data_IF_143786614246
#
_entry.id   IF_143786614246
#
_cell.length_a   1.000
_cell.length_b   1.000
_cell.length_c   1.000
_cell.angle_alpha   90.00
_cell.angle_beta   90.00
_cell.angle_gamma   90.00
#
_symmetry.space_group_name_H-M   'P 1'
#
loop_
_entity.id
_entity.type
_entity.pdbx_description
1 polymer ?
#
# COMPACT_ATOMS: atom_id res chain seq x y z
N UNK A 1 -76.91 -59.20 -42.23
CA UNK A 1 -77.01 -58.76 -40.93
C UNK A 1 -75.93 -58.85 -40.07
N UNK A 2 -74.30 -59.93 -40.94
CA UNK A 2 -73.25 -59.79 -40.07
C UNK A 2 -72.54 -58.80 -40.48
N UNK A 3 -72.63 -57.72 -42.04
CA UNK A 3 -72.27 -56.53 -42.28
C UNK A 3 -72.62 -55.72 -41.27
N UNK A 4 -73.20 -55.22 -41.20
CA UNK A 4 -74.40 -54.31 -40.33
C UNK A 4 -73.50 -54.22 -38.97
N UNK A 5 -73.45 -55.36 -37.92
CA UNK A 5 -72.52 -55.28 -36.99
C UNK A 5 -71.39 -55.13 -36.78
N UNK A 6 -70.25 -55.21 -38.22
CA UNK A 6 -69.09 -55.10 -38.09
C UNK A 6 -69.17 -53.51 -38.06
N UNK A 7 -69.69 -52.76 -39.04
CA UNK A 7 -69.99 -51.59 -39.51
C UNK A 7 -70.06 -50.82 -38.07
N UNK A 8 -70.75 -50.70 -37.00
CA UNK A 8 -71.07 -49.81 -36.01
C UNK A 8 -69.90 -50.29 -35.67
N UNK A 9 -69.28 -51.69 -35.00
CA UNK A 9 -68.26 -51.84 -33.92
C UNK A 9 -66.96 -51.36 -34.69
N UNK A 10 -66.78 -50.75 -36.04
CA UNK A 10 -65.62 -49.72 -36.53
C UNK A 10 -65.97 -48.59 -35.93
N UNK A 11 -67.03 -47.87 -36.36
CA UNK A 11 -67.44 -46.39 -35.82
C UNK A 11 -67.77 -45.95 -34.32
N UNK A 12 -67.63 -47.28 -33.44
CA UNK A 12 -67.91 -47.43 -32.38
C UNK A 12 -66.04 -47.56 -31.77
N UNK A 13 -65.12 -47.86 -32.27
CA UNK A 13 -63.83 -47.91 -32.03
C UNK A 13 -63.14 -46.70 -32.55
N UNK A 14 -63.30 -46.38 -33.26
CA UNK A 14 -62.97 -44.78 -34.56
C UNK A 14 -63.69 -43.73 -33.35
N UNK A 15 -65.01 -43.71 -33.16
CA UNK A 15 -65.62 -42.48 -31.76
C UNK A 15 -64.68 -42.52 -30.35
N UNK A 16 -64.42 -44.13 -29.98
CA UNK A 16 -63.78 -44.24 -28.78
C UNK A 16 -62.23 -43.44 -29.38
N UNK A 17 -62.01 -43.80 -30.35
CA UNK A 17 -60.35 -42.94 -30.24
C UNK A 17 -60.18 -41.09 -30.48
N UNK A 18 -61.01 -41.06 -31.25
CA UNK A 18 -61.35 -39.88 -31.13
C UNK A 18 -61.65 -39.41 -29.92
N UNK A 19 -62.32 -39.76 -29.11
CA UNK A 19 -62.68 -39.37 -27.78
C UNK A 19 -61.41 -39.36 -26.88
N UNK A 20 -60.79 -40.47 -26.84
CA UNK A 20 -59.72 -40.97 -26.05
C UNK A 20 -58.21 -39.58 -26.55
N UNK A 21 -58.37 -39.49 -27.66
CA UNK A 21 -57.45 -38.61 -28.33
C UNK A 21 -57.88 -36.87 -28.11
N UNK A 22 -58.98 -36.80 -27.99
CA UNK A 22 -59.02 -35.31 -27.63
C UNK A 22 -58.95 -35.26 -25.99
N UNK A 23 -59.02 -35.49 -25.24
CA UNK A 23 -58.59 -35.50 -23.90
C UNK A 23 -57.16 -35.54 -23.60
N UNK A 24 -56.16 -34.76 -24.74
CA UNK A 24 -55.23 -34.10 -24.47
C UNK A 24 -55.43 -32.56 -23.90
N UNK A 25 -55.36 -32.77 -22.32
CA UNK A 25 -55.87 -31.76 -21.14
C UNK A 25 -54.51 -30.93 -21.92
N UNK A 26 -54.98 -29.42 -22.74
CA UNK A 26 -54.44 -28.43 -22.67
C UNK A 26 -53.72 -27.78 -21.50
N UNK A 27 -52.77 -28.06 -20.60
CA UNK A 27 -52.27 -27.76 -19.25
C UNK A 27 -52.03 -26.16 -19.93
N UNK A 28 -52.54 -25.53 -18.93
CA UNK A 28 -52.43 -24.05 -19.15
C UNK A 28 -51.11 -23.87 -18.36
N UNK A 29 -50.87 -22.72 -18.88
CA UNK A 29 -49.40 -22.12 -17.94
C UNK A 29 -49.71 -22.69 -16.30
N UNK A 30 -48.76 -23.26 -15.69
CA UNK A 30 -48.61 -23.70 -14.63
C UNK A 30 -48.02 -22.12 -13.87
N UNK A 31 -49.17 -21.48 -12.99
CA UNK A 31 -48.69 -20.17 -12.17
C UNK A 31 -48.54 -20.82 -10.48
N UNK A 32 -47.33 -20.41 -10.54
CA UNK A 32 -47.02 -20.09 -9.02
C UNK A 32 -47.51 -18.94 -8.54
N UNK A 33 -48.64 -18.88 -7.27
CA UNK A 33 -49.31 -18.18 -6.94
C UNK A 33 -48.18 -17.85 -5.44
N UNK A 34 -47.40 -16.85 -5.43
CA UNK A 34 -46.73 -16.56 -4.00
C UNK A 34 -47.98 -15.36 -3.30
N UNK A 35 -47.81 -15.83 -1.81
CA UNK A 35 -48.58 -14.77 -1.06
C UNK A 35 -47.60 -13.49 -1.40
N UNK A 36 -48.39 -12.06 -1.73
CA UNK A 36 -47.50 -11.07 -1.74
C UNK A 36 -48.27 -10.28 -0.41
N UNK A 37 -46.22 -10.03 -0.15
CA UNK A 37 -46.32 -10.12 1.20
C UNK A 37 -45.81 -8.39 1.73
N UNK A 38 -46.32 -7.21 2.62
CA UNK A 38 -45.88 -6.52 3.04
C UNK A 38 -43.89 -6.78 3.48
N UNK A 39 -43.33 -5.73 3.17
CA UNK A 39 -41.72 -5.44 4.25
C UNK A 39 -41.02 -4.66 3.14
N UNK A 40 -39.43 -4.49 3.89
CA UNK A 40 -38.80 -3.45 3.56
C UNK A 40 -38.08 -3.94 2.01
N UNK A 41 -37.86 -2.92 1.02
CA UNK A 41 -36.96 -3.22 -0.38
C UNK A 41 -35.82 -2.53 0.29
N UNK A 42 -34.68 -3.21 0.31
CA UNK A 42 -33.59 -1.68 0.12
C UNK A 42 -32.75 -1.83 -1.30
N UNK A 43 -32.37 -0.73 -1.89
CA UNK A 43 -31.57 -1.14 -2.58
C UNK A 43 -29.95 -1.26 -2.47
N UNK A 44 -28.91 -2.38 -2.80
CA UNK A 44 -27.98 -1.80 -2.24
C UNK A 44 -26.72 -2.15 -3.98
N UNK A 45 -25.84 -1.17 -3.50
CA UNK A 45 -24.54 -1.13 -4.36
C UNK A 45 -23.77 -2.33 -4.06
N UNK A 46 -23.22 -3.35 -4.82
CA UNK A 46 -22.39 -4.07 -4.41
C UNK A 46 -20.86 -3.66 -4.96
N UNK A 47 -19.96 -3.94 -4.30
CA UNK A 47 -18.55 -3.94 -5.19
C UNK A 47 -17.52 -4.94 -4.33
N UNK A 48 -16.08 -4.79 -5.10
CA UNK A 48 -15.47 -5.83 -4.39
C UNK A 48 -14.26 -5.08 -3.95
N UNK A 49 -13.44 -5.31 -2.54
CA UNK A 49 -12.56 -4.03 -2.06
C UNK A 49 -11.66 -5.42 -1.44
N UNK A 50 -10.09 -4.31 -1.33
CA UNK A 50 -9.54 -5.15 -0.54
C UNK A 50 -9.15 -4.31 0.93
N UNK A 51 -8.79 -5.26 1.91
CA UNK A 51 -8.83 -4.45 3.64
C UNK A 51 -7.37 -4.54 3.73
N UNK A 52 -7.04 -2.93 4.07
CA UNK A 52 -5.74 -2.57 4.67
C UNK A 52 -5.85 -1.97 6.25
N UNK A 53 -4.47 -1.86 6.83
CA UNK A 53 -4.12 -0.87 7.64
C UNK A 53 -4.54 0.83 7.28
N UNK A 54 -5.55 1.49 8.36
CA UNK A 54 -5.25 2.69 8.10
C UNK A 54 -4.18 3.60 7.47
N UNK A 55 -2.87 3.14 8.40
CA UNK A 55 -1.62 3.34 8.28
C UNK A 55 -0.74 2.37 7.89
N UNK A 56 -0.22 2.29 6.60
CA UNK A 56 0.84 1.44 5.98
C UNK A 56 2.14 2.48 5.69
N UNK A 57 3.22 1.75 6.18
CA UNK A 57 5.15 2.20 5.55
C UNK A 57 5.81 1.36 5.06
N UNK A 58 6.25 1.81 3.89
CA UNK A 58 7.42 0.82 3.20
C UNK A 58 8.16 1.47 3.43
N UNK A 59 9.24 0.42 4.51
CA UNK A 59 10.89 1.04 4.37
C UNK A 59 11.59 0.22 3.52
N UNK A 60 12.21 1.11 2.85
CA UNK A 60 13.19 0.72 2.04
C UNK A 60 14.91 1.10 1.95
N UNK A 61 15.91 0.90 1.52
CA UNK A 61 16.96 1.13 1.66
C UNK A 61 17.58 2.41 0.64
N UNK A 62 18.17 3.25 1.46
CA UNK A 62 18.74 4.07 0.15
C UNK A 62 19.46 4.38 -0.03
N UNK A 63 20.60 2.93 0.42
CA UNK A 63 22.25 2.68 -0.75
C UNK A 63 21.80 1.06 -0.75
N UNK A 64 22.69 1.11 -1.85
CA UNK A 64 22.31 -0.36 -2.02
C UNK A 64 23.68 -0.91 -1.41
N UNK A 65 23.44 -2.33 -1.23
CA UNK A 65 24.47 -3.17 -0.60
C UNK A 65 23.53 -4.41 -0.14
N UNK A 66 24.27 -5.47 0.64
CA UNK A 66 23.87 -6.81 1.07
C UNK A 66 23.23 -7.23 2.04
N UNK A 67 22.38 -7.45 2.68
CA UNK A 67 21.58 -7.57 3.54
C UNK A 67 22.57 -8.23 4.48
N UNK A 68 23.10 -7.57 5.74
CA UNK A 68 24.25 -8.92 6.72
C UNK A 68 23.59 -9.38 7.97
N UNK A 69 22.55 -8.36 8.55
CA UNK A 69 21.56 -9.30 9.23
C UNK A 69 20.27 -8.60 8.84
N UNK A 70 19.18 -9.46 9.56
CA UNK A 70 17.68 -9.12 9.77
C UNK A 70 17.15 -8.95 11.21
N UNK A 71 16.95 -8.47 12.34
CA UNK A 71 16.44 -7.78 13.51
C UNK A 71 14.85 -7.81 13.50
N UNK A 72 14.18 -7.89 12.66
CA UNK A 72 12.85 -7.76 12.68
C UNK A 72 12.28 -9.12 11.52
N UNK A 73 11.00 -9.95 11.53
CA UNK A 73 10.73 -10.79 10.81
C UNK A 73 8.83 -10.40 10.45
N UNK A 74 8.41 -11.36 9.97
CA UNK A 74 6.68 -11.12 9.71
C UNK A 74 5.91 -11.19 11.15
N UNK A 75 5.06 -10.23 10.89
CA UNK A 75 4.10 -10.54 12.17
C UNK A 75 5.27 -9.80 13.60
N UNK A 76 6.61 -9.50 13.48
CA UNK A 76 7.18 -9.10 14.76
C UNK A 76 6.38 -7.34 14.95
N UNK A 77 6.28 -7.49 16.27
CA UNK A 77 6.06 -5.71 16.86
C UNK A 77 7.13 -4.80 16.75
N UNK A 78 7.61 -3.58 16.15
CA UNK A 78 8.35 -3.07 15.91
C UNK A 78 8.08 -1.61 16.66
N UNK A 79 9.31 -0.51 17.09
CA UNK A 79 9.12 1.36 17.67
C UNK A 79 9.50 1.38 16.87
N UNK A 80 9.01 2.50 16.25
CA UNK A 80 9.73 4.12 16.10
C UNK A 80 11.42 3.45 16.25
N UNK A 81 11.86 3.82 15.12
CA UNK A 81 13.95 4.33 15.34
C UNK A 81 14.17 2.71 15.79
N UNK A 82 13.61 1.59 16.06
CA UNK A 82 14.37 0.22 15.96
C UNK A 82 14.59 -0.13 14.89
N UNK A 83 15.74 -0.61 15.04
CA UNK A 83 16.93 -1.53 14.09
C UNK A 83 15.90 -2.77 13.50
N UNK A 84 15.37 -2.73 12.17
CA UNK A 84 14.75 -3.70 10.95
C UNK A 84 15.85 -4.95 10.25
N UNK A 85 16.39 -3.93 9.83
CA UNK A 85 17.81 -4.67 9.20
C UNK A 85 19.15 -4.31 9.00
N UNK A 86 19.91 -4.63 8.67
CA UNK A 86 21.69 -4.06 8.52
C UNK A 86 22.09 -4.68 7.17
N UNK A 87 22.58 -3.59 6.50
CA UNK A 87 23.84 -4.03 5.40
C UNK A 87 25.24 -4.07 5.58
N UNK A 88 25.31 -4.94 4.63
CA UNK A 88 27.26 -4.78 4.93
C UNK A 88 27.76 -3.43 5.02
N UNK A 89 27.89 -3.08 6.65
CA UNK A 89 28.77 -1.64 6.32
C UNK A 89 30.02 -1.77 5.86
N UNK A 90 31.14 -2.58 6.03
CA UNK A 90 32.28 -2.41 5.59
C UNK A 90 32.80 -1.79 4.19
N UNK A 91 32.17 -1.42 3.23
CA UNK A 91 32.76 -0.69 2.11
C UNK A 91 32.69 0.71 2.92
N UNK A 92 30.99 1.02 3.63
CA UNK A 92 30.73 2.13 3.84
C UNK A 92 31.90 2.98 4.74
N UNK A 93 32.18 1.85 5.83
CA UNK A 93 33.09 2.46 6.91
C UNK A 93 34.55 2.66 6.20
N UNK A 94 35.46 1.66 5.39
CA UNK A 94 36.42 2.39 4.43
C UNK A 94 36.66 3.67 4.19
N UNK A 95 34.78 3.50 2.92
CA UNK A 95 34.66 5.16 2.44
C UNK A 95 34.86 6.37 3.97
N UNK A 96 34.22 6.15 5.01
CA UNK A 96 33.96 7.07 5.65
C UNK A 96 35.74 7.35 6.40
N UNK A 97 36.43 6.19 6.63
CA UNK A 97 37.79 6.13 7.29
C UNK A 97 38.35 6.87 6.46
N UNK A 98 38.72 6.82 5.22
CA UNK A 98 39.24 7.51 3.94
C UNK A 98 38.98 9.32 3.85
N UNK A 99 37.66 9.68 4.00
CA UNK A 99 37.21 11.05 3.75
C UNK A 99 37.72 11.51 5.75
N UNK A 100 38.36 10.57 6.25
CA UNK A 100 38.77 11.08 8.11
C UNK A 100 39.88 11.31 7.77
N UNK A 101 40.93 10.66 7.27
CA UNK A 101 42.19 11.38 6.32
C UNK A 101 42.23 12.02 5.55
N UNK A 102 41.58 11.89 4.58
CA UNK A 102 41.68 13.63 3.82
C UNK A 102 41.13 14.44 4.53
N UNK A 103 40.34 14.41 5.70
CA UNK A 103 39.70 16.10 6.36
C UNK A 103 41.22 16.08 7.48
N UNK A 104 41.92 15.34 7.61
CA UNK A 104 43.02 15.47 8.73
C UNK A 104 43.66 15.77 8.08
N UNK A 105 44.66 15.23 6.59
CA UNK A 105 45.28 16.14 5.47
C UNK A 105 45.20 17.68 5.02
N UNK A 106 44.03 17.83 4.45
CA UNK A 106 43.40 19.22 5.00
C UNK A 106 43.50 20.38 6.10
N UNK A 107 42.66 19.45 7.25
CA UNK A 107 43.92 20.34 8.83
C UNK A 107 45.11 20.74 8.83
N UNK A 108 46.07 19.50 8.61
CA UNK A 108 47.28 19.98 8.69
C UNK A 108 48.04 21.02 7.51
N UNK A 109 47.27 21.15 6.44
CA UNK A 109 47.51 22.20 5.41
C UNK A 109 47.47 23.21 6.15
N UNK A 110 45.83 23.43 6.16
CA UNK A 110 45.63 24.90 6.92
C UNK A 110 46.92 25.34 7.78
N UNK A 111 47.28 24.56 8.98
CA UNK A 111 47.76 24.89 10.36
C UNK A 111 49.68 25.22 9.80
N UNK A 112 49.55 24.88 8.80
CA UNK A 112 51.21 25.05 7.67
C UNK A 112 50.81 26.40 7.44
N UNK A 113 49.58 26.55 6.39
CA UNK A 113 49.37 27.92 5.72
C UNK A 113 49.08 28.93 7.26
N UNK A 114 48.45 28.80 8.00
CA UNK A 114 48.79 29.52 9.28
C UNK A 114 49.22 30.07 9.68
N UNK A 115 50.52 29.20 9.99
CA UNK A 115 52.32 29.35 10.58
C UNK A 115 52.89 30.54 9.50
N UNK A 116 52.53 30.11 8.16
CA UNK A 116 53.46 30.81 7.23
C UNK A 116 52.74 32.50 7.10
N UNK A 117 51.40 32.32 7.18
CA UNK A 117 50.54 33.88 7.52
C UNK A 117 50.80 34.57 8.46
N UNK A 118 50.85 33.97 9.52
CA UNK A 118 51.57 34.63 10.97
C UNK A 118 53.06 35.23 10.79
N UNK A 119 53.81 34.34 10.59
CA UNK A 119 55.28 34.88 9.92
C UNK A 119 54.94 36.43 9.02
N UNK A 120 54.35 36.15 8.10
CA UNK A 120 54.19 37.05 7.14
C UNK A 120 53.74 38.09 7.38
N UNK A 121 52.60 38.28 8.69
CA UNK A 121 52.41 39.25 9.44
C UNK A 121 53.17 39.76 10.00
N UNK A 122 54.27 39.27 10.91
CA UNK A 122 55.36 40.07 11.86
C UNK A 122 56.13 40.63 10.68
N UNK A 123 56.74 39.92 9.45
CA UNK A 123 57.74 40.39 8.75
C UNK A 123 57.47 41.64 8.34
N UNK A 124 55.77 42.22 7.95
CA UNK A 124 55.09 43.37 7.08
C UNK A 124 55.04 44.24 8.54
N UNK A 125 54.46 43.42 9.51
CA UNK A 125 54.85 45.02 10.81
C UNK A 125 56.06 45.05 11.06
N UNK A 126 56.96 44.47 10.91
CA UNK A 126 58.50 44.71 10.79
C UNK A 126 58.97 45.77 9.60
N UNK A 127 57.87 46.41 8.69
CA UNK A 127 58.74 46.79 7.34
C UNK A 127 60.00 46.03 6.67
N UNK A 128 59.27 44.63 7.17
CA UNK A 128 60.80 43.04 6.08
C UNK A 128 60.58 42.67 5.02
N UNK A 129 58.66 43.04 4.68
CA UNK A 129 58.62 42.77 3.48
C UNK A 129 57.00 42.75 2.83
N UNK A 130 57.08 43.01 1.49
CA UNK A 130 55.85 43.49 0.30
C UNK A 130 54.48 43.18 1.57
N UNK A 131 53.61 43.83 1.21
CA UNK A 131 52.47 43.90 1.32
C UNK A 131 51.63 42.67 0.18
N UNK A 132 52.05 42.48 -0.83
CA UNK A 132 51.63 41.84 -1.59
C UNK A 132 52.45 40.06 -1.67
N UNK A 133 53.43 39.96 -0.71
CA UNK A 133 53.43 38.29 0.19
C UNK A 133 52.87 38.22 0.86
N UNK A 134 52.16 39.21 1.85
CA UNK A 134 51.20 38.77 3.16
C UNK A 134 50.06 38.08 2.69
N UNK A 135 49.56 39.38 1.07
CA UNK A 135 48.11 38.94 0.57
C UNK A 135 48.20 37.91 -0.02
N UNK A 136 49.66 36.80 -0.82
CA UNK A 136 49.47 36.09 -1.21
C UNK A 136 49.47 35.08 0.02
N UNK A 137 50.17 34.96 1.21
CA UNK A 137 50.04 34.21 2.27
C UNK A 137 48.64 34.17 2.57
N UNK A 138 47.69 35.17 2.90
CA UNK A 138 46.59 34.93 3.26
C UNK A 138 45.47 34.27 2.41
N UNK A 139 45.81 34.50 1.24
CA UNK A 139 44.79 33.88 0.16
C UNK A 139 45.29 32.45 -0.23
N UNK A 140 46.29 32.15 0.74
CA UNK A 140 46.62 30.60 0.65
C UNK A 140 46.07 30.08 1.65
N UNK A 141 46.13 30.40 2.94
CA UNK A 141 45.44 30.31 4.11
C UNK A 141 43.95 30.01 3.65
N UNK A 142 43.08 30.95 3.29
CA UNK A 142 41.85 31.03 3.38
C UNK A 142 41.45 29.78 2.15
N UNK A 143 42.48 29.86 0.82
CA UNK A 143 42.27 28.57 0.03
C UNK A 143 42.02 27.11 0.73
N UNK A 144 43.06 26.81 1.91
CA UNK A 144 43.20 25.94 2.56
C UNK A 144 42.40 25.56 3.66
N UNK A 145 41.59 26.59 4.12
CA UNK A 145 40.36 26.82 4.93
C UNK A 145 39.18 26.33 4.13
N UNK A 146 39.01 26.55 3.30
CA UNK A 146 38.02 26.13 2.09
C UNK A 146 38.23 24.63 1.83
N UNK A 147 39.37 24.47 1.47
CA UNK A 147 39.80 22.86 1.22
C UNK A 147 39.00 21.96 2.65
N UNK A 148 39.63 22.23 3.69
CA UNK A 148 39.14 21.79 5.26
C UNK A 148 37.72 21.33 5.42
N UNK A 149 36.54 22.53 4.74
CA UNK A 149 35.27 22.81 4.30
C UNK A 149 34.33 22.22 3.35
N UNK A 150 35.62 21.52 2.10
CA UNK A 150 34.69 20.72 1.36
C UNK A 150 35.87 19.12 2.07
N UNK A 151 36.60 18.77 2.59
CA UNK A 151 36.54 17.13 3.24
C UNK A 151 35.40 17.67 4.21
N UNK A 152 35.35 18.28 5.36
CA UNK A 152 34.18 18.01 6.61
C UNK A 152 32.97 17.83 5.44
N UNK A 153 32.67 18.30 4.51
CA UNK A 153 31.22 17.94 3.80
C UNK A 153 31.50 16.68 2.94
N UNK A 154 32.72 16.25 2.38
CA UNK A 154 32.60 14.93 2.17
C UNK A 154 32.41 13.84 3.17
N UNK A 155 33.49 13.98 4.31
CA UNK A 155 33.12 13.21 5.49
C UNK A 155 31.49 12.66 5.81
N UNK A 156 30.69 14.02 6.16
CA UNK A 156 29.47 13.79 6.71
C UNK A 156 28.65 13.29 5.41
N UNK A 157 29.23 13.57 4.41
CA UNK A 157 27.99 12.59 2.98
C UNK A 157 28.75 11.07 3.46
N UNK A 158 29.60 10.81 3.94
CA UNK A 158 29.93 9.55 3.88
C UNK A 158 29.66 8.68 5.43
N UNK A 159 29.83 9.66 6.30
CA UNK A 159 28.67 9.17 7.29
C UNK A 159 26.96 9.09 7.36
N UNK A 160 26.95 10.15 6.60
CA UNK A 160 25.20 9.82 6.36
C UNK A 160 25.00 8.65 5.08
N UNK A 161 25.97 8.09 4.40
CA UNK A 161 25.37 6.83 3.95
C UNK A 161 26.23 5.81 4.58
N UNK A 162 26.69 5.91 5.47
CA UNK A 162 27.22 4.51 6.58
C UNK A 162 25.91 4.45 7.51
N UNK A 163 25.25 5.56 7.82
CA UNK A 163 23.78 5.37 8.97
C UNK A 163 22.88 5.02 8.23
N UNK A 164 22.57 5.03 6.59
CA UNK A 164 21.62 4.58 5.68
C UNK A 164 21.55 3.11 5.74
N UNK A 165 23.34 2.24 6.04
CA UNK A 165 23.23 1.06 6.24
C UNK A 165 21.90 0.47 7.32
N UNK A 166 21.96 1.15 8.28
CA UNK A 166 20.94 0.82 9.12
C UNK A 166 19.20 1.26 8.89
N UNK A 167 18.68 -0.36 8.71
CA UNK A 167 17.17 0.16 8.44
C UNK A 167 16.76 0.03 10.25
N UNK A 168 16.03 1.66 9.85
CA UNK A 168 15.10 1.81 11.08
C UNK A 168 13.57 1.54 11.03
N UNK A 169 12.73 1.28 11.95
CA UNK A 169 11.76 1.74 11.52
C UNK A 169 10.69 2.77 11.54
N UNK A 170 10.00 3.69 11.11
CA UNK A 170 9.74 5.24 11.58
C UNK A 170 8.26 5.18 12.12
N UNK A 171 8.10 4.18 12.21
CA UNK A 171 6.32 3.98 13.18
C UNK A 171 6.52 3.03 13.72
N UNK A 172 6.10 3.03 15.14
CA UNK A 172 5.39 1.92 15.78
C UNK A 172 4.32 0.95 15.11
N UNK A 173 4.53 -0.09 15.04
CA UNK A 173 3.65 -1.18 14.41
C UNK A 173 3.73 -2.41 13.94
N UNK A 174 3.14 -3.08 13.24
CA UNK A 174 3.69 -5.22 13.10
C UNK A 174 4.03 -4.92 11.67
N UNK A 175 4.99 -5.42 11.56
CA UNK A 175 5.56 -5.85 10.12
C UNK A 175 4.83 -7.09 9.36
N UNK A 176 4.32 -6.30 8.20
CA UNK A 176 3.37 -7.20 7.92
C UNK A 176 3.50 -8.03 6.85
N UNK A 177 5.08 -7.53 6.17
CA UNK A 177 5.31 -7.82 5.14
C UNK A 177 7.05 -7.23 4.59
N UNK A 178 8.08 -8.70 4.62
CA UNK A 178 9.20 -8.40 4.40
C UNK A 178 9.96 -8.97 3.07
N UNK A 179 10.51 -8.47 2.40
CA UNK A 179 10.61 -8.93 0.95
C UNK A 179 12.40 -9.32 0.08
N UNK A 180 12.58 -8.74 1.82
CA UNK A 180 14.50 -9.65 1.16
C UNK A 180 14.81 -10.26 2.59
N UNK A 181 15.73 -11.36 1.79
CA UNK A 181 16.41 -12.53 2.90
C UNK A 181 18.18 -11.77 3.53
N UNK A 182 18.92 -13.06 4.50
CA UNK A 182 19.67 -12.27 4.85
C UNK A 182 20.85 -12.63 3.32
N UNK A 183 21.89 -11.84 3.37
CA UNK A 183 22.68 -12.44 2.25
C UNK A 183 22.25 -11.84 0.55
N UNK A 184 21.32 -11.37 0.63
CA UNK A 184 20.15 -10.98 -0.69
C UNK A 184 20.52 -9.49 -0.86
N UNK A 185 21.32 -9.19 -2.01
CA UNK A 185 21.79 -7.66 -2.56
C UNK A 185 20.69 -6.93 -3.00
N UNK A 186 20.57 -5.70 -2.06
CA UNK A 186 19.85 -4.20 -2.62
C UNK A 186 20.41 -3.65 -3.13
N UNK A 187 19.66 -2.99 -4.57
CA UNK A 187 20.06 -2.34 -5.46
C UNK A 187 19.07 -0.89 -5.31
N UNK A 188 19.66 0.02 -4.57
CA UNK A 188 19.10 1.30 -4.93
C UNK A 188 19.09 2.64 -5.79
N UNK A 189 19.65 1.70 -7.01
CA UNK A 189 19.98 2.88 -8.06
C UNK A 189 18.94 3.02 -8.86
N UNK A 190 17.89 2.97 -8.77
CA UNK A 190 16.46 2.97 -9.93
C UNK A 190 15.48 3.65 -9.20
N UNK A 191 15.04 2.63 -8.10
CA UNK A 191 13.88 2.55 -7.60
C UNK A 191 14.39 1.97 -5.72
N UNK A 192 13.96 2.85 -4.86
CA UNK A 192 14.20 2.64 -3.51
C UNK A 192 13.07 1.16 -3.38
N UNK A 193 14.23 0.10 -2.92
CA UNK A 193 13.77 -1.31 -2.94
C UNK A 193 13.00 -1.52 -1.97
N UNK A 194 11.94 -1.62 -1.67
CA UNK A 194 11.05 -1.87 -0.18
C UNK A 194 11.39 -3.30 0.17
N UNK A 195 11.82 -3.03 1.87
CA UNK A 195 12.31 -4.18 2.24
C UNK A 195 11.33 -4.95 3.21
N UNK A 196 10.71 -3.77 4.24
CA UNK A 196 9.28 -3.91 4.94
C UNK A 196 8.63 -3.67 4.46
N UNK A 197 6.91 -3.59 4.87
CA UNK A 197 5.84 -3.41 5.41
C UNK A 197 5.29 -3.10 6.45
N UNK A 198 4.99 -2.26 7.23
CA UNK A 198 5.13 -1.71 8.40
C UNK A 198 3.60 -1.11 8.29
N UNK A 199 2.66 -2.14 9.11
CA UNK A 199 0.95 -1.27 9.74
C UNK A 199 1.00 -0.80 10.95
N UNK A 200 0.46 0.46 11.07
CA UNK A 200 0.62 1.16 12.65
C UNK A 200 -0.09 0.50 13.54
N UNK A 201 -1.70 0.14 12.95
CA UNK A 201 -2.82 -0.17 13.74
C UNK A 201 -3.68 -1.23 12.91
N UNK A 202 -3.12 -2.20 13.65
CA UNK A 202 -4.53 -3.55 13.45
C UNK A 202 -5.41 -3.31 13.55
N UNK A 203 -5.91 -3.12 14.92
CA UNK A 203 -7.03 -2.65 15.31
C UNK A 203 -8.18 -1.52 14.48
N UNK A 204 -7.76 -1.19 13.53
CA UNK A 204 -8.38 -0.11 12.66
C UNK A 204 -7.97 0.08 11.44
N UNK A 205 -8.79 -0.93 10.63
CA UNK A 205 -8.93 -1.56 9.39
C UNK A 205 -9.41 -0.34 8.27
N UNK A 206 -8.83 -0.32 6.90
CA UNK A 206 -9.89 0.26 5.48
C UNK A 206 -10.45 -0.67 4.83
N UNK A 207 -11.85 -0.41 4.50
CA UNK A 207 -11.84 -1.56 3.35
C UNK A 207 -11.30 -0.39 2.14
N UNK A 208 -10.62 -0.66 0.97
CA UNK A 208 -10.52 0.36 -0.46
C UNK A 208 -11.48 -0.86 -1.71
N UNK A 209 -12.56 -0.36 -1.41
CA UNK A 209 -13.26 -0.47 -2.56
C UNK A 209 -13.55 0.26 -3.93
N UNK A 210 -13.81 -0.50 -5.28
CA UNK A 210 -13.78 0.62 -6.09
C UNK A 210 -15.68 0.51 -6.58
N UNK A 211 -15.89 1.82 -6.90
CA UNK A 211 -17.92 1.53 -6.80
C UNK A 211 -17.53 2.34 -8.46
N UNK A 212 -18.49 1.67 -9.16
CA UNK A 212 -18.67 1.88 -10.58
C UNK A 212 -19.06 3.05 -10.94
N UNK A 213 -18.87 4.33 -11.72
CA UNK A 213 -19.46 5.32 -12.13
C UNK A 213 -21.37 5.31 -12.01
N UNK A 214 -22.13 4.28 -12.47
CA UNK A 214 -23.07 4.06 -12.41
C UNK A 214 -24.15 4.83 -10.97
N UNK A 215 -23.39 4.33 -10.01
CA UNK A 215 -23.70 3.98 -8.78
C UNK A 215 -23.44 4.71 -8.09
N UNK A 216 -22.07 5.53 -8.23
CA UNK A 216 -21.29 6.10 -7.06
C UNK A 216 -22.16 7.61 -6.60
N UNK A 217 -22.92 7.84 -7.55
CA UNK A 217 -23.73 8.83 -7.37
C UNK A 217 -24.54 8.89 -6.38
N UNK A 218 -25.10 7.30 -5.91
CA UNK A 218 -26.18 7.10 -4.67
C UNK A 218 -25.20 7.09 -3.69
N UNK A 219 -23.73 6.75 -3.62
CA UNK A 219 -23.27 6.57 -1.83
C UNK A 219 -23.10 7.69 -1.61
N UNK A 220 -22.90 7.99 0.10
CA UNK A 220 -22.61 9.40 0.54
C UNK A 220 -21.37 9.14 1.79
N UNK A 221 -20.63 9.63 1.97
CA UNK A 221 -19.29 9.92 2.94
C UNK A 221 -20.96 9.80 4.58
N UNK A 222 -20.22 8.85 5.32
CA UNK A 222 -21.44 8.50 6.65
C UNK A 222 -22.03 7.38 6.65
N UNK A 223 -22.03 7.22 5.34
CA UNK A 223 -22.88 5.61 5.39
C UNK A 223 -22.95 4.77 5.91
N UNK A 224 -23.53 3.54 6.21
CA UNK A 224 -23.47 2.47 7.19
C UNK A 224 -23.26 1.36 5.67
N UNK A 225 -22.02 0.54 5.84
CA UNK A 225 -21.82 -0.86 4.63
C UNK A 225 -21.76 -1.84 5.45
N UNK A 226 -22.06 -3.18 5.20
CA UNK A 226 -22.05 -4.13 5.56
C UNK A 226 -21.18 -4.82 4.47
N UNK A 227 -20.28 -5.98 4.82
CA UNK A 227 -19.18 -6.71 3.83
C UNK A 227 -18.96 -7.72 4.70
N UNK A 228 -19.03 -9.15 3.58
CA UNK A 228 -18.27 -10.49 4.05
C UNK A 228 -16.84 -10.36 3.38
N UNK A 229 -16.05 -11.39 3.74
CA UNK A 229 -14.87 -11.39 3.31
C UNK A 229 -14.59 -13.01 3.70
N UNK A 230 -14.06 -13.74 2.25
CA UNK A 230 -13.39 -14.72 1.81
C UNK A 230 -13.31 -15.92 2.72
N UNK A 231 -12.90 -15.08 3.65
CA UNK A 231 -12.16 -16.26 5.09
C UNK A 231 -13.29 -16.23 6.18
N UNK A 232 -14.04 -15.66 6.33
CA UNK A 232 -15.42 -15.82 7.13
C UNK A 232 -16.52 -15.25 6.87
N UNK A 233 -17.23 -16.07 5.68
CA UNK A 233 -18.54 -15.86 4.58
C UNK A 233 -19.87 -15.99 5.68
N UNK A 234 -19.73 -16.65 6.68
CA UNK A 234 -20.92 -16.29 8.08
C UNK A 234 -21.45 -15.28 8.52
N UNK A 235 -20.21 -14.59 8.80
CA UNK A 235 -20.22 -13.76 9.37
C UNK A 235 -19.85 -11.91 8.79
N UNK A 236 -21.42 -11.40 8.43
CA UNK A 236 -21.06 -9.88 8.17
C UNK A 236 -20.50 -8.86 9.24
N UNK A 237 -19.58 -7.95 8.57
CA UNK A 237 -18.84 -6.87 9.33
C UNK A 237 -19.16 -5.54 8.65
N UNK A 238 -19.78 -4.97 10.10
CA UNK A 238 -19.77 -3.54 9.52
C UNK A 238 -18.91 -2.18 9.42
N UNK A 239 -18.74 -1.37 7.97
CA UNK A 239 -18.61 -0.40 8.25
C UNK A 239 -18.87 0.63 7.60
N UNK A 240 -17.96 2.10 7.99
CA UNK A 240 -18.60 3.13 7.78
C UNK A 240 -18.10 3.74 6.44
N UNK A 241 -19.11 4.58 5.66
CA UNK A 241 -17.87 5.13 4.86
C UNK A 241 -17.64 6.29 5.06
N UNK A 242 -15.78 6.25 4.78
CA UNK A 242 -15.18 7.49 5.69
C UNK A 242 -15.17 9.00 4.27
N UNK A 243 -14.39 8.31 3.04
CA UNK A 243 -14.37 8.90 2.13
C UNK A 243 -14.39 8.51 0.77
N UNK A 244 -14.66 9.47 -0.10
CA UNK A 244 -14.60 9.01 -1.51
C UNK A 244 -14.35 9.34 -2.27
N UNK A 245 -13.19 8.92 -3.22
CA UNK A 245 -11.88 9.50 -3.65
C UNK A 245 -12.20 10.07 -5.00
N UNK A 246 -12.08 11.46 -5.29
CA UNK A 246 -12.31 12.32 -6.40
C UNK A 246 -11.56 11.67 -8.04
N UNK A 247 -10.80 11.59 -7.40
CA UNK A 247 -9.89 10.87 -8.87
C UNK A 247 -10.29 9.35 -9.05
N UNK A 248 -10.83 9.07 -10.56
CA UNK A 248 -11.55 7.93 -10.63
C UNK A 248 -10.36 6.81 -11.63
N UNK A 249 -10.23 5.83 -11.30
CA UNK A 249 -9.09 5.00 -11.62
C UNK A 249 -10.09 4.03 -13.06
N UNK A 250 -9.65 3.37 -13.57
CA UNK A 250 -9.70 2.93 -15.03
C UNK A 250 -9.52 1.05 -14.40
N UNK A 251 -9.96 0.37 -14.56
CA UNK A 251 -10.28 -1.18 -14.28
C UNK A 251 -10.86 -1.88 -15.14
N UNK A 252 -9.92 -2.50 -16.57
CA UNK A 252 -10.64 -3.37 -17.36
C UNK A 252 -11.90 -2.66 -18.10
N UNK A 253 -11.12 -1.58 -18.73
CA UNK A 253 -11.85 -0.36 -19.32
C UNK A 253 -13.26 0.07 -18.69
N UNK A 254 -13.67 -0.12 -17.19
CA UNK A 254 -14.69 0.04 -16.59
C UNK A 254 -14.13 1.57 -15.60
N UNK A 255 -14.84 2.80 -15.96
CA UNK A 255 -14.50 3.66 -14.96
C UNK A 255 -15.29 3.57 -13.02
N UNK A 256 -14.16 3.45 -12.17
CA UNK A 256 -14.90 3.39 -10.94
C UNK A 256 -14.01 4.42 -10.06
N UNK A 257 -14.56 4.54 -9.26
CA UNK A 257 -14.70 5.73 -8.36
C UNK A 257 -13.76 4.61 -7.16
N UNK A 258 -12.71 5.21 -6.18
CA UNK A 258 -12.43 4.10 -4.81
C UNK A 258 -12.97 4.85 -3.63
N UNK A 259 -13.71 4.04 -3.02
CA UNK A 259 -14.33 4.63 -1.69
C UNK A 259 -13.67 3.50 -0.40
N UNK A 260 -13.47 4.28 0.83
CA UNK A 260 -12.86 3.98 1.58
C UNK A 260 -13.91 4.07 2.69
N UNK A 261 -14.36 2.81 3.52
CA UNK A 261 -14.58 1.91 5.02
C UNK A 261 -14.05 1.82 5.83
N UNK A 262 -14.10 2.66 7.01
CA UNK A 262 -13.46 2.66 8.04
C UNK A 262 -13.66 1.63 8.60
N UNK A 263 -13.19 0.29 9.28
CA UNK A 263 -13.73 -0.66 9.94
C UNK A 263 -12.68 -1.09 11.16
N UNK A 264 -13.69 -1.13 12.98
CA UNK A 264 -13.12 -1.85 13.68
C UNK A 264 -12.84 -3.19 13.30
N UNK A 265 -11.22 -3.54 14.03
CA UNK A 265 -10.87 -4.96 14.30
C UNK A 265 -10.35 -5.21 15.49
N UNK A 266 -11.00 -5.32 16.54
CA UNK A 266 -10.78 -5.17 17.89
C UNK A 266 -10.04 -6.70 18.05
N UNK A 267 -10.32 -7.95 17.31
CA UNK A 267 -10.06 -9.14 17.89
C UNK A 267 -9.19 -9.25 17.08
N UNK A 268 -8.57 -8.54 16.00
CA UNK A 268 -7.45 -9.14 15.13
C UNK A 268 -7.94 -9.98 14.17
N UNK A 269 -9.08 -10.20 14.00
CA UNK A 269 -9.95 -11.36 12.96
C UNK A 269 -9.27 -10.67 11.39
N UNK A 270 -9.73 -9.71 11.12
CA UNK A 270 -9.08 -8.97 9.48
C UNK A 270 -8.01 -8.96 9.32
N UNK A 271 -7.32 -9.50 8.51
CA UNK A 271 -5.81 -9.22 8.10
C UNK A 271 -5.97 -7.99 6.88
N UNK A 272 -4.46 -7.43 6.94
CA UNK A 272 -4.33 -6.84 5.77
C UNK A 272 -4.74 -7.92 4.17
N UNK A 273 -4.97 -7.15 2.91
CA UNK A 273 -5.15 -8.20 1.82
C UNK A 273 -5.86 -8.99 1.88
N UNK A 274 -7.03 -9.69 2.78
CA UNK A 274 -8.10 -10.21 2.57
C UNK A 274 -9.17 -9.28 1.75
N UNK A 275 -10.04 -9.73 0.65
CA UNK A 275 -10.89 -9.51 -0.40
C UNK A 275 -12.12 -9.38 0.66
N UNK A 276 -12.84 -8.22 0.36
CA UNK A 276 -13.95 -7.86 1.09
C UNK A 276 -15.33 -7.84 0.12
N UNK A 277 -16.17 -8.59 0.27
CA UNK A 277 -17.34 -8.14 -0.67
C UNK A 277 -17.74 -7.34 -0.20
N UNK A 278 -18.23 -6.22 -0.48
CA UNK A 278 -19.08 -5.06 0.35
C UNK A 278 -20.50 -4.68 -0.41
N UNK A 279 -21.05 -4.07 0.33
CA UNK A 279 -23.05 -4.10 0.23
C UNK A 279 -23.08 -2.78 0.74
N UNK A 280 -23.35 -1.69 0.38
CA UNK A 280 -23.85 -0.02 0.58
C UNK A 280 -25.43 0.12 0.08
N UNK A 281 -26.15 -0.11 1.33
CA UNK A 281 -27.82 0.34 1.07
C UNK A 281 -27.83 1.57 0.54
N UNK A 282 -28.32 1.92 -0.58
CA UNK A 282 -28.87 3.08 -1.16
C UNK A 282 -29.94 3.79 -0.95
N UNK A 283 -30.43 3.19 -0.98
CA UNK A 283 -31.91 3.60 -0.89
C UNK A 283 -32.90 2.39 -0.08
N UNK A 284 -33.96 2.82 0.70
CA UNK A 284 -34.67 1.77 1.19
C UNK A 284 -35.95 2.46 1.40
N UNK A 285 -37.33 1.32 1.13
CA UNK A 285 -38.29 1.78 1.13
C UNK A 285 -38.82 0.64 2.18
N UNK A 286 -39.67 0.89 3.27
CA UNK A 286 -40.63 0.19 4.08
C UNK A 286 -41.76 -0.30 3.73
N UNK A 287 -42.86 -1.01 4.09
CA UNK A 287 -43.99 -0.82 3.43
C UNK A 287 -44.46 -1.49 1.81
N UNK A 288 -43.65 -2.01 1.04
CA UNK A 288 -43.73 -2.20 0.16
C UNK A 288 -44.74 -3.68 -0.28
N UNK A 289 -45.15 -4.11 -1.02
CA UNK A 289 -45.47 -4.93 -1.61
C UNK A 289 -44.37 -5.93 -2.38
N UNK A 290 -44.21 -7.05 -1.91
CA UNK A 290 -43.15 -7.73 -2.59
C UNK A 290 -43.27 -9.27 -2.41
#
# INVERSE_FOLDING_TARGET
KKALIGAVIVVAVVAGGVLLLSKEKKGGPKFRKEKVTKGPVVATVTATGTLSAVTTVKVGSQVSGIISRLHADFNSEVRKGQLLAELDPTPFQATVDQRRADLERAKVELRNTELVLARARKLLEAQLQAQSEYDTAKANRDGAAASVEQSLASLRQAETNLAYTRILSPIDGVVVDRQYDIGQTVAASFQAPVLFTIAQDLTKMQVLTNIDEADIGRVREGQEASFSVDAFPDRPFTGKVSQIRLSPQTVQNVVTYPVLLDVANPELRLRPGMTANVSVPVDRRDDVLR
#
